data_IF_373689044970
#
_entry.id   IF_373689044970
#
_cell.length_a   1.000
_cell.length_b   1.000
_cell.length_c   1.000
_cell.angle_alpha   90.00
_cell.angle_beta   90.00
_cell.angle_gamma   90.00
#
_symmetry.space_group_name_H-M   'P 1'
#
loop_
_entity.id
_entity.type
_entity.pdbx_description
1 polymer ?
#
# COMPACT_ATOMS: atom_id res chain seq x y z
N UNK A 1 -54.16 74.99 83.55
CA UNK A 1 -53.31 74.16 83.42
C UNK A 1 -51.72 74.42 83.64
N UNK A 2 -51.23 73.19 83.92
CA UNK A 2 -49.53 73.25 84.47
C UNK A 2 -48.98 73.75 83.85
N UNK A 3 -48.44 75.11 84.19
CA UNK A 3 -47.35 75.60 82.79
C UNK A 3 -45.79 74.29 83.25
N UNK A 4 -45.99 73.25 84.06
CA UNK A 4 -44.71 72.36 84.07
C UNK A 4 -45.44 71.00 83.20
N UNK A 5 -46.61 70.56 82.95
CA UNK A 5 -46.50 69.53 81.74
C UNK A 5 -46.06 70.16 80.62
N UNK A 6 -46.85 71.62 80.11
CA UNK A 6 -46.15 71.70 78.69
C UNK A 6 -44.82 72.32 78.82
N UNK A 7 -44.01 72.46 79.96
CA UNK A 7 -42.40 72.05 79.31
C UNK A 7 -41.84 70.67 79.13
N UNK A 8 -42.35 69.66 80.09
CA UNK A 8 -42.13 68.40 79.84
C UNK A 8 -42.41 67.46 78.49
N UNK A 9 -43.69 68.24 77.81
CA UNK A 9 -44.27 67.71 76.42
C UNK A 9 -43.15 68.49 75.55
N UNK A 10 -42.67 70.08 75.56
CA UNK A 10 -42.05 70.69 74.89
C UNK A 10 -40.59 70.04 74.83
N UNK A 11 -40.24 69.66 75.81
CA UNK A 11 -38.50 68.58 76.15
C UNK A 11 -38.56 67.69 75.50
N UNK A 12 -40.08 66.93 75.23
CA UNK A 12 -40.33 65.41 74.85
C UNK A 12 -39.95 65.38 73.70
N UNK A 13 -40.76 66.61 72.82
CA UNK A 13 -40.88 66.76 71.18
C UNK A 13 -39.86 67.33 70.80
N UNK A 14 -38.66 67.98 71.54
CA UNK A 14 -37.37 68.23 71.19
C UNK A 14 -36.68 67.18 71.07
N UNK A 15 -36.61 66.61 71.80
CA UNK A 15 -35.77 65.14 72.16
C UNK A 15 -36.18 64.03 70.83
N UNK A 16 -37.77 64.16 70.81
CA UNK A 16 -38.10 63.34 69.39
C UNK A 16 -37.65 63.99 68.15
N UNK A 17 -37.60 65.30 67.92
CA UNK A 17 -37.48 65.72 66.55
C UNK A 17 -35.35 65.76 66.67
N UNK A 18 -35.01 65.47 67.73
CA UNK A 18 -33.61 65.34 67.56
C UNK A 18 -33.18 63.81 67.01
N UNK A 19 -33.69 62.99 67.52
CA UNK A 19 -34.25 61.48 66.87
C UNK A 19 -33.91 61.23 65.80
N UNK A 20 -35.61 62.06 65.12
CA UNK A 20 -35.18 61.75 63.58
C UNK A 20 -34.66 62.55 63.03
N UNK A 21 -34.44 63.65 63.75
CA UNK A 21 -33.35 64.76 62.86
C UNK A 21 -31.86 63.69 62.69
N UNK A 22 -31.69 62.86 63.30
CA UNK A 22 -30.42 61.61 63.63
C UNK A 22 -30.62 60.58 62.67
N UNK A 23 -31.50 60.35 62.66
CA UNK A 23 -32.14 58.98 61.75
C UNK A 23 -32.21 59.36 59.95
N UNK A 24 -32.65 60.64 60.33
CA UNK A 24 -32.79 61.22 58.59
C UNK A 24 -31.65 61.09 58.08
N UNK A 25 -30.91 61.67 58.97
CA UNK A 25 -29.29 62.00 58.20
C UNK A 25 -28.00 61.13 58.59
N UNK A 26 -28.84 59.44 59.34
CA UNK A 26 -28.02 58.79 59.12
C UNK A 26 -28.56 57.39 57.50
N UNK A 27 -30.27 57.90 57.38
CA UNK A 27 -30.48 57.29 56.52
C UNK A 27 -30.51 57.74 55.03
N UNK A 28 -30.35 59.34 55.21
CA UNK A 28 -29.72 60.19 54.22
C UNK A 28 -28.14 59.72 53.58
N UNK A 29 -27.63 58.65 54.31
CA UNK A 29 -25.63 58.81 53.57
C UNK A 29 -26.28 57.95 53.08
N UNK A 30 -25.85 58.35 51.56
CA UNK A 30 -25.85 57.43 50.26
C UNK A 30 -25.03 55.94 50.66
N UNK A 31 -25.19 54.73 49.94
CA UNK A 31 -24.39 53.77 50.28
C UNK A 31 -23.17 53.87 49.37
N UNK A 32 -22.22 53.62 50.53
CA UNK A 32 -20.69 53.60 50.06
C UNK A 32 -20.60 53.21 48.28
N UNK A 33 -19.76 53.57 47.68
CA UNK A 33 -19.70 53.06 46.46
C UNK A 33 -19.19 51.66 46.60
N UNK A 34 -20.37 50.37 45.86
CA UNK A 34 -19.62 49.29 45.91
C UNK A 34 -18.45 49.85 44.72
N UNK A 35 -17.24 49.07 45.64
CA UNK A 35 -15.89 49.40 44.88
C UNK A 35 -16.32 48.50 43.61
N UNK A 36 -16.35 48.57 42.58
CA UNK A 36 -16.75 47.42 41.43
C UNK A 36 -15.10 46.44 41.35
N UNK A 37 -15.78 45.50 41.34
CA UNK A 37 -14.01 44.69 41.36
C UNK A 37 -13.47 44.87 40.58
N UNK A 38 -12.05 45.10 41.46
CA UNK A 38 -11.15 45.31 40.35
C UNK A 38 -11.05 44.32 39.21
N UNK A 39 -11.00 44.67 37.78
CA UNK A 39 -11.18 43.72 36.80
C UNK A 39 -10.27 43.34 36.83
N UNK A 40 -10.65 41.64 37.41
CA UNK A 40 -10.27 40.53 36.99
C UNK A 40 -9.28 40.76 35.92
N UNK A 41 -7.85 40.30 35.91
CA UNK A 41 -6.99 40.79 34.18
C UNK A 41 -8.10 39.66 33.51
N UNK A 42 -8.77 40.06 32.76
CA UNK A 42 -9.08 38.91 31.45
C UNK A 42 -8.08 38.70 30.97
N UNK A 43 -7.47 37.40 31.42
CA UNK A 43 -7.00 36.69 30.70
C UNK A 43 -7.09 36.53 29.17
N UNK A 44 -7.04 37.44 28.00
CA UNK A 44 -7.66 37.64 26.97
C UNK A 44 -8.04 36.37 26.39
N UNK A 45 -9.31 36.30 26.35
CA UNK A 45 -9.85 34.63 25.73
C UNK A 45 -8.98 34.14 24.06
N UNK A 46 -8.76 35.35 23.41
CA UNK A 46 -7.68 35.15 22.58
C UNK A 46 -6.52 34.22 23.34
N UNK A 47 -5.70 34.35 23.94
CA UNK A 47 -4.39 34.02 24.34
C UNK A 47 -4.53 32.56 25.18
N UNK A 48 -5.56 32.82 25.51
CA UNK A 48 -5.70 31.03 26.17
C UNK A 48 -6.40 30.30 24.85
N UNK A 49 -7.00 30.67 23.80
CA UNK A 49 -6.99 29.92 22.60
C UNK A 49 -5.75 29.44 21.92
N UNK A 50 -5.20 30.64 21.53
CA UNK A 50 -3.67 30.62 21.20
C UNK A 50 -2.59 29.59 21.67
N UNK A 51 -2.79 29.61 23.02
CA UNK A 51 -2.17 28.68 23.66
C UNK A 51 -2.71 27.29 23.58
N UNK A 52 -3.79 26.75 23.78
CA UNK A 52 -4.65 25.42 23.21
C UNK A 52 -4.35 24.93 21.77
N UNK A 53 -4.18 26.14 21.18
CA UNK A 53 -4.18 25.83 19.35
C UNK A 53 -2.77 25.40 19.37
N UNK A 54 -1.89 26.08 19.83
CA UNK A 54 -0.49 25.88 20.03
C UNK A 54 -0.52 23.95 20.36
N UNK A 55 -0.77 23.66 21.85
CA UNK A 55 -0.76 22.81 22.11
C UNK A 55 -1.54 21.19 21.40
N UNK A 56 -2.32 21.62 20.55
CA UNK A 56 -2.76 20.62 19.38
C UNK A 56 -1.68 20.22 18.37
N UNK A 57 -1.03 21.10 17.57
CA UNK A 57 -0.36 21.33 16.82
C UNK A 57 0.76 20.35 17.15
N UNK A 58 1.14 19.33 15.72
CA UNK A 58 2.26 18.78 15.70
C UNK A 58 3.76 19.26 15.10
N UNK A 59 4.70 18.95 15.46
CA UNK A 59 6.05 19.39 14.66
C UNK A 59 6.04 18.51 14.10
N UNK A 60 6.38 19.03 12.87
CA UNK A 60 6.80 18.27 11.50
C UNK A 60 7.91 18.94 10.82
N UNK A 61 9.22 18.22 10.05
CA UNK A 61 10.10 18.81 9.48
C UNK A 61 10.04 18.91 7.98
N UNK A 62 10.05 19.94 7.59
CA UNK A 62 9.83 20.55 5.97
C UNK A 62 11.03 21.51 5.84
N UNK A 63 11.39 21.39 4.42
CA UNK A 63 11.93 21.83 3.36
C UNK A 63 11.92 23.48 3.43
N UNK A 64 13.15 24.24 3.63
CA UNK A 64 13.04 25.79 3.56
C UNK A 64 13.36 26.13 1.95
N UNK A 65 14.00 25.27 1.05
CA UNK A 65 14.43 25.22 -0.23
C UNK A 65 14.20 24.44 -0.85
N UNK A 66 14.56 24.14 -2.26
CA UNK A 66 14.54 22.95 -3.33
C UNK A 66 15.54 22.59 -2.89
N UNK A 67 15.60 21.17 -2.46
CA UNK A 67 17.28 20.25 -2.72
C UNK A 67 17.09 19.61 -3.95
N UNK A 68 18.17 19.36 -4.11
CA UNK A 68 18.44 18.22 -5.81
C UNK A 68 18.77 17.05 -5.19
N UNK A 69 18.53 15.99 -5.88
CA UNK A 69 18.79 14.73 -5.52
C UNK A 69 20.25 14.39 -5.23
N UNK A 70 20.50 13.61 -4.04
CA UNK A 70 22.23 13.02 -3.77
C UNK A 70 22.84 14.31 -3.13
N UNK A 71 22.21 14.80 -2.49
CA UNK A 71 22.68 16.02 -1.81
C UNK A 71 22.11 15.83 -0.44
N UNK A 72 23.19 16.10 0.62
CA UNK A 72 23.15 15.63 2.17
C UNK A 72 21.55 16.88 2.40
N UNK A 73 21.63 16.84 2.91
CA UNK A 73 20.51 17.96 3.87
C UNK A 73 20.99 18.11 4.91
N UNK A 74 21.46 19.94 5.12
CA UNK A 74 22.14 20.74 5.93
C UNK A 74 20.87 21.34 6.93
N UNK A 75 21.73 21.92 8.50
CA UNK A 75 20.30 22.46 9.21
C UNK A 75 19.90 23.67 8.61
N UNK A 76 20.64 24.23 7.33
CA UNK A 76 19.97 25.61 6.60
C UNK A 76 18.86 24.93 5.93
N UNK A 77 18.60 23.84 4.85
CA UNK A 77 17.47 23.40 4.48
C UNK A 77 16.50 22.97 5.03
N UNK A 78 16.23 22.59 6.38
CA UNK A 78 15.10 22.07 6.89
C UNK A 78 15.19 23.20 8.31
N UNK A 79 13.55 23.56 8.33
CA UNK A 79 12.60 23.77 9.79
C UNK A 79 11.80 23.10 10.33
N UNK A 80 11.43 23.20 11.51
CA UNK A 80 10.36 22.77 12.45
C UNK A 80 8.78 23.75 12.18
N UNK A 81 8.38 23.36 11.29
CA UNK A 81 6.97 23.90 11.64
C UNK A 81 5.74 22.70 12.26
N UNK A 82 4.68 23.08 12.99
CA UNK A 82 3.76 22.76 14.13
C UNK A 82 2.31 22.81 12.83
N UNK A 83 1.57 21.67 12.61
CA UNK A 83 0.60 21.48 11.84
C UNK A 83 -0.47 20.92 13.00
N UNK A 84 -1.69 20.90 12.18
CA UNK A 84 -2.93 20.44 13.04
C UNK A 84 -3.15 19.11 12.59
N UNK A 85 -2.80 18.92 11.34
CA UNK A 85 -3.08 17.43 10.72
C UNK A 85 -1.47 16.86 10.11
N UNK A 86 -1.01 16.18 10.67
CA UNK A 86 0.71 16.01 10.60
C UNK A 86 0.09 14.63 9.64
N UNK A 87 0.87 14.66 8.40
CA UNK A 87 1.03 13.33 7.28
C UNK A 87 1.69 12.15 7.92
N UNK A 88 0.82 11.04 7.94
CA UNK A 88 1.72 9.86 8.58
C UNK A 88 3.14 9.22 8.30
N UNK A 89 4.29 9.03 8.93
CA UNK A 89 5.37 8.63 8.87
C UNK A 89 6.14 10.09 8.52
N UNK A 90 5.62 11.23 8.65
CA UNK A 90 6.13 12.87 9.08
C UNK A 90 7.59 12.69 10.03
N UNK A 91 9.00 13.60 9.67
CA UNK A 91 9.82 13.61 10.66
C UNK A 91 9.56 14.37 11.84
N UNK A 92 9.62 14.36 12.86
CA UNK A 92 9.53 15.58 13.96
C UNK A 92 10.66 16.42 14.79
N UNK A 93 11.99 15.69 14.34
CA UNK A 93 12.77 16.25 14.46
C UNK A 93 14.48 16.68 13.43
N UNK A 94 14.84 17.94 13.58
CA UNK A 94 15.55 17.86 12.70
C UNK A 94 16.79 17.00 12.62
N UNK A 95 17.23 15.91 14.00
CA UNK A 95 18.41 15.38 13.79
C UNK A 95 18.21 14.06 12.93
N UNK A 96 16.53 13.92 12.82
CA UNK A 96 16.56 12.72 11.82
C UNK A 96 16.52 13.03 10.24
N UNK A 97 16.41 14.19 10.11
CA UNK A 97 16.84 14.66 8.41
C UNK A 97 18.08 15.09 8.66
N UNK A 98 18.65 15.79 8.97
CA UNK A 98 19.95 16.37 9.31
C UNK A 98 21.14 15.46 8.90
N UNK A 99 21.89 15.47 8.02
CA UNK A 99 22.89 14.71 6.92
C UNK A 99 21.93 13.34 6.21
N UNK A 100 20.86 13.53 5.96
CA UNK A 100 20.27 12.42 5.15
C UNK A 100 19.88 13.00 4.17
N UNK A 101 20.73 11.71 2.66
CA UNK A 101 20.78 12.46 1.44
C UNK A 101 19.22 11.82 0.76
N UNK A 102 18.81 12.87 0.31
CA UNK A 102 16.85 12.69 -0.68
C UNK A 102 17.41 11.76 -1.93
N UNK A 103 16.95 11.17 -2.29
CA UNK A 103 17.53 10.41 -3.69
C UNK A 103 16.43 10.73 -4.87
N UNK A 104 15.53 12.33 -4.27
CA UNK A 104 14.83 12.75 -5.45
C UNK A 104 15.08 14.39 -5.13
N UNK A 105 14.51 14.75 -6.37
CA UNK A 105 14.66 16.30 -6.35
C UNK A 105 13.30 17.07 -5.37
N UNK A 106 13.44 17.63 -4.23
CA UNK A 106 12.45 17.46 -3.11
C UNK A 106 12.19 19.33 -3.28
N UNK A 107 11.28 19.90 -3.65
CA UNK A 107 11.02 21.28 -3.20
C UNK A 107 10.61 22.08 -1.89
N UNK A 108 10.93 23.46 -1.87
CA UNK A 108 10.73 23.74 -0.63
C UNK A 108 9.04 23.69 -0.15
N UNK A 109 8.89 23.61 1.16
CA UNK A 109 7.78 23.67 1.66
C UNK A 109 7.50 21.62 1.68
N UNK A 110 8.30 21.16 1.46
CA UNK A 110 7.83 19.60 1.06
C UNK A 110 8.23 19.21 2.95
N UNK A 111 7.15 18.68 3.26
CA UNK A 111 7.24 17.92 4.99
C UNK A 111 8.46 16.64 4.29
N UNK A 112 9.07 16.70 4.90
CA UNK A 112 10.13 15.03 5.03
C UNK A 112 9.84 13.79 5.92
N UNK A 113 9.61 12.84 5.12
CA UNK A 113 9.53 11.51 5.91
C UNK A 113 10.48 10.81 5.31
N UNK A 114 10.24 9.26 5.99
CA UNK A 114 11.42 8.42 5.51
C UNK A 114 11.49 7.63 4.41
N UNK A 115 10.16 7.83 3.32
CA UNK A 115 9.90 8.04 2.25
C UNK A 115 11.04 8.86 1.08
N UNK A 116 11.24 9.93 1.64
CA UNK A 116 12.07 11.21 1.08
C UNK A 116 13.26 10.70 0.74
N UNK A 117 14.01 9.54 1.81
CA UNK A 117 15.31 9.22 1.40
C UNK A 117 15.31 7.60 0.99
N UNK A 118 14.06 7.04 0.79
CA UNK A 118 14.18 5.70 0.58
C UNK A 118 14.30 5.85 -0.98
N UNK A 119 15.20 4.72 -1.64
CA UNK A 119 15.08 4.84 -3.22
C UNK A 119 14.35 4.46 -4.02
N UNK A 120 13.47 4.63 -5.57
CA UNK A 120 12.57 3.89 -5.79
C UNK A 120 11.35 4.66 -6.16
N UNK A 121 10.12 4.02 -6.75
CA UNK A 121 9.12 4.62 -6.53
C UNK A 121 8.07 3.70 -5.81
N UNK A 122 6.85 4.04 -6.04
CA UNK A 122 6.10 3.24 -5.15
C UNK A 122 5.82 1.89 -5.13
N UNK A 123 6.13 1.44 -6.20
CA UNK A 123 6.17 0.00 -6.61
C UNK A 123 7.56 -0.64 -6.34
N UNK A 124 8.74 0.24 -6.38
CA UNK A 124 10.04 -0.50 -5.79
C UNK A 124 9.71 -0.49 -4.19
N UNK A 125 9.08 0.03 -3.13
CA UNK A 125 8.72 -0.60 -2.22
C UNK A 125 7.79 -1.61 -1.91
N UNK A 126 7.33 -2.23 -2.60
CA UNK A 126 6.18 -3.30 -2.32
C UNK A 126 7.38 -4.24 -3.02
N UNK A 127 8.22 -4.22 -3.42
CA UNK A 127 9.18 -5.76 -3.98
C UNK A 127 10.53 -5.91 -2.59
N UNK A 128 10.23 -7.03 -2.50
CA UNK A 128 11.24 -7.56 -1.21
C UNK A 128 12.52 -7.66 -2.01
N UNK A 129 13.60 -7.85 -1.42
CA UNK A 129 15.18 -7.63 -1.61
C UNK A 129 15.58 -9.15 -2.65
N UNK A 130 14.47 -10.39 -2.98
CA UNK A 130 15.04 -11.25 -3.79
C UNK A 130 13.51 -11.44 -4.71
N UNK A 131 12.74 -10.39 -5.10
CA UNK A 131 11.84 -10.37 -5.49
C UNK A 131 12.10 -9.47 -6.92
N UNK A 132 11.38 -9.72 -7.77
CA UNK A 132 11.46 -8.28 -8.93
C UNK A 132 10.32 -8.29 -9.35
N UNK A 133 9.56 -7.02 -10.09
CA UNK A 133 8.62 -6.94 -10.13
C UNK A 133 8.41 -7.02 -12.04
N UNK A 134 7.66 -7.74 -12.36
CA UNK A 134 7.60 -8.41 -13.74
C UNK A 134 6.23 -7.88 -14.79
N UNK A 135 5.81 -7.12 -15.49
CA UNK A 135 4.33 -6.95 -15.88
C UNK A 135 3.92 -7.74 -16.32
N UNK A 136 2.52 -8.29 -16.71
CA UNK A 136 2.46 -9.31 -17.45
C UNK A 136 1.32 -9.23 -17.61
N UNK A 137 0.73 -8.89 -19.66
CA UNK A 137 -0.40 -8.56 -19.79
C UNK A 137 -1.46 -10.04 -19.40
N UNK A 138 -2.87 -9.50 -19.51
CA UNK A 138 -4.23 -9.94 -18.94
C UNK A 138 -4.92 -9.56 -19.98
N UNK A 139 -5.95 -10.24 -20.07
CA UNK A 139 -7.17 -10.28 -20.81
C UNK A 139 -8.34 -10.63 -19.55
N UNK A 140 -9.80 -10.11 -19.67
CA UNK A 140 -10.16 -10.66 -18.75
C UNK A 140 -10.56 -12.13 -18.36
N UNK A 141 -10.52 -12.78 -18.98
CA UNK A 141 -10.58 -14.43 -18.55
C UNK A 141 -8.91 -14.85 -17.99
N UNK A 142 -7.74 -14.57 -18.32
CA UNK A 142 -6.39 -14.61 -17.68
C UNK A 142 -6.96 -13.46 -16.09
N UNK A 143 -7.03 -12.53 -16.08
CA UNK A 143 -7.70 -11.58 -14.83
C UNK A 143 -8.91 -12.14 -13.91
N UNK A 144 -9.04 -13.54 -14.04
CA UNK A 144 -10.08 -14.00 -13.02
C UNK A 144 -11.07 -13.78 -13.61
N UNK A 145 -11.64 -12.93 -14.40
CA UNK A 145 -12.84 -11.96 -14.44
C UNK A 145 -12.53 -10.57 -14.23
N UNK A 146 -11.36 -9.90 -13.42
CA UNK A 146 -11.41 -8.95 -13.29
C UNK A 146 -11.58 -8.79 -11.40
N UNK A 147 -11.63 -10.08 -10.92
CA UNK A 147 -11.62 -9.76 -9.44
C UNK A 147 -10.20 -10.07 -9.03
N UNK A 148 -9.34 -9.91 -9.88
CA UNK A 148 -8.09 -9.87 -9.38
C UNK A 148 -7.75 -8.35 -8.16
N UNK A 149 -7.00 -8.39 -7.25
CA UNK A 149 -6.92 -7.26 -6.25
C UNK A 149 -5.10 -7.23 -6.22
N UNK A 150 -4.88 -6.05 -5.90
CA UNK A 150 -3.11 -5.94 -4.95
C UNK A 150 -3.27 -6.68 -4.04
N UNK A 151 -2.19 -7.69 -3.82
CA UNK A 151 -2.17 -8.62 -2.93
C UNK A 151 -2.47 -10.13 -3.37
N UNK A 152 -3.14 -9.98 -3.35
CA UNK A 152 -3.82 -11.71 -3.98
C UNK A 152 -2.43 -12.40 -4.25
N UNK A 153 -2.43 -13.41 -3.85
CA UNK A 153 -1.75 -14.30 -4.26
C UNK A 153 -1.74 -15.33 -5.58
N UNK A 154 -1.59 -15.48 -6.73
CA UNK A 154 -1.74 -16.39 -7.58
C UNK A 154 -0.44 -17.71 -8.08
N UNK A 155 -1.39 -18.79 -8.68
CA UNK A 155 -0.75 -19.64 -9.39
C UNK A 155 -0.61 -19.26 -10.96
N UNK A 156 0.63 -18.99 -11.82
CA UNK A 156 0.55 -18.85 -12.81
C UNK A 156 0.87 -20.35 -13.53
N UNK A 157 0.07 -20.64 -14.64
CA UNK A 157 -0.30 -21.65 -15.03
C UNK A 157 0.13 -21.51 -17.33
N UNK A 158 1.01 -22.21 -17.71
CA UNK A 158 1.65 -22.25 -18.61
C UNK A 158 0.40 -22.57 -19.45
N UNK A 159 -0.31 -22.88 -20.74
CA UNK A 159 -0.80 -23.46 -21.67
C UNK A 159 0.03 -23.37 -23.02
N UNK A 160 0.36 -24.71 -23.66
CA UNK A 160 1.33 -24.89 -24.89
C UNK A 160 0.34 -25.43 -25.79
N UNK A 161 0.31 -24.85 -26.97
CA UNK A 161 -0.56 -25.49 -28.01
C UNK A 161 0.43 -26.60 -28.97
N UNK A 162 0.21 -27.25 -29.56
CA UNK A 162 1.03 -28.06 -30.25
C UNK A 162 1.54 -27.29 -31.50
N UNK A 163 2.88 -27.74 -31.83
CA UNK A 163 3.24 -27.02 -32.74
C UNK A 163 4.98 -27.76 -32.83
N UNK A 164 5.59 -27.31 -33.90
CA UNK A 164 7.00 -28.54 -34.15
C UNK A 164 7.78 -28.50 -33.05
N UNK A 165 7.46 -27.46 -32.09
CA UNK A 165 8.08 -27.88 -31.05
C UNK A 165 8.01 -28.80 -29.56
N UNK A 166 6.32 -28.35 -29.64
CA UNK A 166 5.26 -29.43 -28.87
C UNK A 166 4.90 -30.27 -29.79
N UNK A 167 5.05 -31.74 -29.20
CA UNK A 167 4.49 -32.61 -29.72
C UNK A 167 3.25 -33.00 -29.54
N UNK A 168 2.80 -32.30 -28.17
CA UNK A 168 1.35 -32.53 -27.78
C UNK A 168 0.88 -31.42 -27.00
N UNK A 169 -0.60 -30.94 -26.91
CA UNK A 169 -0.57 -29.50 -26.27
C UNK A 169 -0.65 -30.08 -24.56
N UNK A 170 -0.49 -28.87 -24.19
CA UNK A 170 -0.06 -29.49 -22.25
C UNK A 170 -0.22 -28.16 -21.97
N UNK A 171 -0.80 -28.50 -20.26
CA UNK A 171 -0.46 -27.19 -19.29
C UNK A 171 0.80 -27.73 -17.86
N UNK A 172 1.02 -26.91 -17.55
CA UNK A 172 1.36 -26.66 -16.46
C UNK A 172 1.51 -25.69 -15.27
N UNK A 173 1.44 -25.64 -13.94
CA UNK A 173 1.66 -24.46 -13.14
C UNK A 173 3.35 -24.24 -13.40
N UNK A 174 3.58 -23.14 -13.89
CA UNK A 174 4.91 -21.94 -14.37
C UNK A 174 5.77 -22.01 -12.52
N UNK A 175 4.75 -21.12 -11.87
CA UNK A 175 4.91 -20.54 -11.07
C UNK A 175 3.99 -20.51 -9.81
N UNK A 176 4.19 -21.26 -8.78
CA UNK A 176 3.00 -21.29 -7.58
C UNK A 176 3.17 -19.97 -7.22
N UNK A 177 2.33 -20.06 -6.23
CA UNK A 177 2.14 -18.60 -4.90
C UNK A 177 2.47 -17.22 -5.13
N UNK A 178 2.91 -16.82 -6.37
CA UNK A 178 2.96 -15.41 -6.83
C UNK A 178 2.06 -14.07 -6.28
N UNK A 179 2.82 -13.41 -5.18
CA UNK A 179 2.11 -12.37 -4.87
C UNK A 179 1.96 -10.97 -5.90
N UNK A 180 1.06 -10.72 -6.17
CA UNK A 180 0.61 -9.20 -7.43
C UNK A 180 0.50 -8.45 -6.45
N UNK A 181 0.83 -7.21 -7.03
CA UNK A 181 1.93 -5.92 -6.93
C UNK A 181 1.09 -4.63 -7.22
N UNK A 182 0.62 -4.78 -8.21
CA UNK A 182 -0.34 -4.49 -9.21
C UNK A 182 -1.99 -4.95 -9.92
N UNK A 183 -2.76 -4.25 -10.35
CA UNK A 183 -3.66 -4.50 -10.95
C UNK A 183 -3.70 -3.54 -12.07
N UNK A 184 -2.98 -3.28 -13.15
CA UNK A 184 -3.42 -1.87 -14.14
C UNK A 184 -2.80 -0.92 -13.12
N UNK A 185 -3.35 0.43 -12.99
CA UNK A 185 -2.73 1.35 -11.90
C UNK A 185 -2.55 1.08 -10.40
N UNK A 186 -3.10 0.29 -9.86
CA UNK A 186 -4.08 0.36 -9.04
C UNK A 186 -2.40 -1.02 -7.82
N UNK A 187 -1.87 0.07 -6.92
CA UNK A 187 -0.84 -1.08 -5.99
C UNK A 187 -1.61 -1.01 -4.88
N UNK A 188 -1.09 -2.27 -4.49
CA UNK A 188 -1.18 -2.99 -3.16
C UNK A 188 -0.36 -1.73 -1.87
N UNK A 189 -0.36 -2.95 -0.95
CA UNK A 189 0.55 -2.31 0.29
C UNK A 189 2.10 -2.45 -0.08
N UNK A 190 3.13 -1.51 0.76
CA UNK A 190 4.26 -1.56 0.75
C UNK A 190 4.74 -2.38 1.63
N UNK A 191 5.94 -3.00 1.80
CA UNK A 191 6.29 -3.63 2.86
C UNK A 191 6.75 -3.22 4.04
N UNK A 192 6.09 -2.40 4.63
CA UNK A 192 5.75 -1.45 5.77
C UNK A 192 4.53 -1.59 6.16
N UNK A 193 3.61 -2.18 5.37
CA UNK A 193 1.78 -2.38 5.14
C UNK A 193 1.35 -1.33 5.24
N UNK A 194 1.70 0.07 4.59
CA UNK A 194 0.71 1.20 4.44
C UNK A 194 0.71 0.86 3.03
N UNK A 195 -0.41 1.32 2.13
CA UNK A 195 -0.82 1.64 1.20
C UNK A 195 0.16 2.44 -0.01
N UNK A 196 0.71 1.68 -0.93
CA UNK A 196 2.23 2.46 -1.46
C UNK A 196 1.61 3.81 -2.27
N UNK A 197 0.20 3.93 -2.40
CA UNK A 197 -0.11 5.32 -2.95
C UNK A 197 -1.13 5.62 -1.88
N UNK A 198 -1.61 6.86 -1.37
CA UNK A 198 -2.70 7.33 -0.90
C UNK A 198 -3.80 6.70 -1.46
N UNK A 199 -4.70 6.23 -0.99
CA UNK A 199 -6.35 5.70 -1.01
C UNK A 199 -7.14 6.95 -1.54
N UNK A 200 -7.86 6.62 -2.99
CA UNK A 200 -8.46 7.80 -3.59
C UNK A 200 -9.79 8.21 -1.83
N UNK A 201 -9.58 9.43 -2.28
CA UNK A 201 -10.40 10.27 -0.74
C UNK A 201 -11.83 10.69 -1.23
N UNK A 202 -11.96 11.03 -2.43
CA UNK A 202 -13.49 11.06 -2.76
C UNK A 202 -14.48 9.91 -3.37
N UNK A 203 -15.48 10.33 -3.54
CA UNK A 203 -16.65 9.11 -3.96
C UNK A 203 -16.51 8.84 -5.50
N UNK A 204 -15.77 10.01 -6.05
CA UNK A 204 -15.72 9.96 -7.52
C UNK A 204 -14.18 9.34 -8.00
N UNK A 205 -13.34 9.63 -7.23
CA UNK A 205 -12.01 8.96 -7.31
C UNK A 205 -12.12 7.36 -7.14
N UNK A 206 -12.90 6.71 -6.14
CA UNK A 206 -13.23 5.61 -5.92
C UNK A 206 -13.85 4.39 -7.00
N UNK A 207 -14.90 5.41 -7.58
CA UNK A 207 -15.32 5.13 -8.63
C UNK A 207 -14.71 5.06 -10.06
N UNK A 208 -13.76 6.23 -10.15
CA UNK A 208 -12.91 5.99 -11.42
C UNK A 208 -11.89 4.91 -11.35
N UNK A 209 -11.26 4.70 -9.97
CA UNK A 209 -10.67 3.29 -9.71
C UNK A 209 -10.90 2.05 -9.77
N UNK A 210 -12.21 1.73 -9.67
CA UNK A 210 -12.82 0.63 -9.86
C UNK A 210 -13.10 0.32 -11.23
N UNK A 211 -13.23 1.50 -12.08
CA UNK A 211 -13.91 1.63 -13.47
C UNK A 211 -12.11 1.14 -13.92
N UNK A 212 -11.33 2.06 -13.71
CA UNK A 212 -9.51 1.23 -14.19
C UNK A 212 -9.10 0.39 -13.82
N UNK A 213 -9.44 -0.66 -12.74
CA UNK A 213 -9.66 -1.72 -12.40
C UNK A 213 -10.34 -2.84 -13.32
N UNK A 214 -11.42 -2.57 -13.74
CA UNK A 214 -12.35 -3.52 -14.69
C UNK A 214 -11.67 -3.16 -16.05
N UNK A 215 -10.69 -2.58 -16.46
CA UNK A 215 -10.51 -2.05 -17.84
C UNK A 215 -8.76 -2.69 -17.80
N UNK A 216 -8.11 -3.16 -16.61
CA UNK A 216 -6.83 -3.13 -16.48
C UNK A 216 -6.40 -4.54 -17.53
N UNK A 217 -5.50 -4.15 -18.53
CA UNK A 217 -5.14 -5.31 -19.15
C UNK A 217 -3.48 -5.54 -18.55
N UNK A 218 -2.95 -5.30 -17.52
CA UNK A 218 -1.66 -5.65 -17.38
C UNK A 218 -1.69 -5.88 -15.47
N UNK A 219 -0.96 -6.93 -15.26
CA UNK A 219 -0.91 -7.31 -13.76
C UNK A 219 0.74 -7.30 -13.50
N UNK A 220 1.27 -6.94 -12.60
CA UNK A 220 2.62 -6.91 -11.85
C UNK A 220 2.93 -7.68 -10.54
N UNK A 221 3.44 -8.82 -10.65
CA UNK A 221 3.82 -9.82 -10.30
C UNK A 221 5.04 -9.74 -9.68
N UNK A 222 5.00 -10.22 -8.03
CA UNK A 222 6.36 -9.96 -7.46
C UNK A 222 6.77 -11.83 -7.49
N UNK A 223 8.25 -11.32 -8.52
CA UNK A 223 8.77 -12.78 -9.09
C UNK A 223 10.03 -13.13 -8.44
N UNK A 224 10.33 -14.06 -7.51
CA UNK A 224 11.64 -14.49 -7.07
C UNK A 224 12.71 -14.62 -7.99
N UNK A 225 13.71 -13.82 -8.15
CA UNK A 225 14.75 -13.80 -8.94
C UNK A 225 15.43 -14.87 -9.72
N UNK A 226 15.55 -15.79 -9.22
CA UNK A 226 16.00 -17.52 -10.22
C UNK A 226 14.83 -17.62 -10.70
N UNK A 227 13.42 -17.35 -10.41
CA UNK A 227 12.63 -17.02 -11.51
C UNK A 227 11.67 -16.34 -12.75
N UNK A 228 12.59 -15.65 -12.98
CA UNK A 228 12.27 -14.31 -14.19
C UNK A 228 12.38 -14.85 -15.36
N UNK A 229 13.61 -15.83 -15.47
CA UNK A 229 13.87 -16.23 -16.46
C UNK A 229 12.51 -17.83 -17.03
N UNK A 230 12.48 -18.38 -16.26
CA UNK A 230 11.63 -18.81 -16.35
C UNK A 230 10.19 -18.56 -16.32
N UNK A 231 9.93 -17.51 -15.95
CA UNK A 231 8.07 -16.64 -16.46
C UNK A 231 8.57 -16.28 -17.76
N UNK A 232 9.62 -15.84 -18.05
CA UNK A 232 10.16 -15.15 -19.24
C UNK A 232 9.56 -15.80 -20.74
N UNK A 233 10.27 -16.87 -20.24
CA UNK A 233 10.76 -18.06 -21.50
C UNK A 233 9.01 -18.48 -21.67
N UNK A 234 7.83 -18.55 -20.23
CA UNK A 234 6.98 -19.23 -20.35
C UNK A 234 6.28 -18.37 -20.71
N UNK A 235 5.90 -16.72 -20.60
CA UNK A 235 5.31 -16.20 -21.61
C UNK A 235 5.27 -15.26 -23.28
N UNK A 236 6.66 -16.21 -23.59
CA UNK A 236 6.55 -16.40 -24.96
C UNK A 236 6.60 -17.30 -25.39
N UNK A 237 6.29 -18.61 -25.00
CA UNK A 237 6.12 -20.15 -25.21
C UNK A 237 4.70 -20.30 -25.70
N UNK A 238 3.69 -19.58 -25.09
CA UNK A 238 2.27 -20.10 -24.53
C UNK A 238 1.63 -19.08 -24.06
N UNK A 239 0.22 -19.50 -23.75
CA UNK A 239 -0.84 -18.45 -23.08
C UNK A 239 -0.46 -18.69 -21.77
N UNK A 240 -0.38 -17.21 -21.06
CA UNK A 240 -0.36 -17.63 -19.38
C UNK A 240 -2.02 -17.81 -18.98
N UNK A 241 -2.05 -18.25 -17.82
CA UNK A 241 -3.61 -17.63 -16.99
C UNK A 241 -3.00 -18.01 -15.48
N UNK A 242 -4.04 -16.76 -14.87
CA UNK A 242 -3.86 -16.40 -13.44
C UNK A 242 -4.83 -17.69 -12.58
N UNK A 243 -4.69 -18.38 -11.72
CA UNK A 243 -5.29 -18.68 -10.80
C UNK A 243 -5.12 -18.23 -9.59
N UNK A 244 -6.29 -17.90 -8.72
CA UNK A 244 -6.27 -17.21 -7.40
C UNK A 244 -6.67 -18.49 -6.05
N UNK A 245 -5.55 -18.12 -5.65
CA UNK A 245 -5.29 -18.94 -4.67
C UNK A 245 -6.49 -18.89 -2.96
N UNK A 246 -6.96 -19.40 -2.27
CA UNK A 246 -7.71 -18.47 -1.21
C UNK A 246 -6.78 -17.59 -0.63
N UNK A 247 -7.32 -16.67 0.28
CA UNK A 247 -6.96 -15.90 1.11
C UNK A 247 -6.67 -16.92 2.66
N UNK A 248 -7.21 -18.04 2.73
CA UNK A 248 -7.27 -18.41 4.01
C UNK A 248 -5.74 -19.50 4.06
N UNK A 249 -5.11 -19.55 2.95
CA UNK A 249 -3.87 -20.43 3.01
C UNK A 249 -2.95 -20.39 3.73
N UNK A 250 -2.65 -20.53 4.40
CA UNK A 250 -1.73 -20.88 5.86
C UNK A 250 -0.20 -20.96 5.33
N UNK A 251 0.04 -22.00 4.12
CA UNK A 251 0.99 -22.23 3.41
C UNK A 251 1.47 -21.61 3.00
N UNK A 252 1.19 -20.10 2.10
CA UNK A 252 1.85 -18.81 1.63
C UNK A 252 2.78 -17.75 3.02
N UNK A 253 2.51 -17.57 3.86
CA UNK A 253 2.52 -17.01 4.80
C UNK A 253 4.20 -17.55 5.43
N UNK A 254 3.97 -18.98 5.29
CA UNK A 254 5.22 -19.73 5.82
C UNK A 254 6.42 -19.81 4.58
N UNK A 255 5.86 -19.82 3.23
CA UNK A 255 6.73 -19.76 1.60
C UNK A 255 7.06 -18.43 1.69
N UNK A 256 6.53 -17.26 2.05
CA UNK A 256 7.33 -15.73 1.92
C UNK A 256 8.20 -15.64 3.19
N UNK A 257 7.92 -15.90 4.41
CA UNK A 257 8.47 -15.85 5.50
C UNK A 257 9.90 -16.67 5.26
N UNK A 258 10.24 -17.19 4.30
CA UNK A 258 11.52 -18.14 3.97
C UNK A 258 11.91 -19.47 5.17
N UNK A 259 10.64 -19.90 5.74
CA UNK A 259 10.96 -21.17 6.11
C UNK A 259 11.53 -22.31 5.15
N UNK A 260 12.12 -22.47 5.66
CA UNK A 260 13.71 -23.50 4.51
C UNK A 260 12.28 -25.36 4.52
N UNK A 261 11.58 -25.62 5.48
CA UNK A 261 10.45 -26.54 5.13
C UNK A 261 9.03 -26.88 4.64
N UNK A 262 9.44 -26.17 2.90
CA UNK A 262 8.53 -25.95 2.74
C UNK A 262 7.82 -27.78 1.94
N UNK A 263 7.14 -27.81 2.28
CA UNK A 263 6.45 -29.33 2.04
C UNK A 263 6.70 -29.68 0.45
N UNK A 264 7.24 -30.66 -0.33
CA UNK A 264 7.40 -30.85 -1.52
C UNK A 264 6.08 -30.97 -1.92
N UNK A 265 4.62 -30.27 -1.63
CA UNK A 265 3.66 -30.27 -2.65
C UNK A 265 3.61 -29.09 -3.19
N UNK A 266 4.10 -27.98 -2.55
CA UNK A 266 4.44 -26.89 -3.87
C UNK A 266 5.49 -27.50 -4.47
N UNK A 267 6.48 -27.55 -4.27
CA UNK A 267 7.67 -28.27 -5.81
C UNK A 267 6.67 -28.99 -6.31
N UNK A 268 6.44 -30.14 -5.74
CA UNK A 268 5.41 -31.47 -6.79
C UNK A 268 4.13 -30.84 -7.29
N UNK A 269 3.86 -29.56 -7.05
CA UNK A 269 2.71 -29.33 -8.21
C UNK A 269 3.52 -28.42 -9.40
N UNK A 270 5.03 -28.08 -9.15
CA UNK A 270 5.91 -27.17 -10.22
C UNK A 270 6.30 -28.55 -10.89
N UNK A 271 6.04 -29.62 -10.90
CA UNK A 271 6.19 -30.70 -11.89
C UNK A 271 5.97 -31.43 -12.50
N UNK A 272 4.34 -31.45 -12.48
CA UNK A 272 3.02 -31.76 -12.85
C UNK A 272 2.73 -31.22 -14.62
N UNK A 273 3.36 -32.12 -15.32
CA UNK A 273 3.75 -31.38 -16.56
C UNK A 273 1.86 -32.29 -16.76
N UNK A 274 0.51 -31.82 -17.71
CA UNK A 274 -0.60 -32.39 -17.97
C UNK A 274 -0.60 -32.11 -19.05
N UNK A 275 -0.45 -33.58 -19.69
CA UNK A 275 -0.58 -33.53 -21.37
C UNK A 275 -2.11 -33.88 -21.74
N UNK A 276 -2.12 -33.67 -23.07
CA UNK A 276 -3.46 -33.86 -24.09
C UNK A 276 -3.84 -35.42 -23.57
N UNK A 277 -3.38 -36.11 -24.20
CA UNK A 277 -3.41 -37.43 -23.89
C UNK A 277 -3.67 -38.11 -22.51
N UNK A 278 -3.58 -37.51 -21.32
CA UNK A 278 -3.77 -37.62 -19.96
C UNK A 278 -5.23 -37.08 -19.92
N UNK A 279 -5.78 -35.91 -20.29
CA UNK A 279 -6.87 -35.17 -20.30
C UNK A 279 -8.26 -35.97 -20.95
N UNK A 280 -7.62 -36.48 -22.66
CA UNK A 280 -8.49 -37.43 -23.15
C UNK A 280 -9.09 -38.55 -22.93
N UNK A 281 -8.03 -39.09 -21.64
CA UNK A 281 -8.41 -40.48 -21.35
C UNK A 281 -8.02 -41.85 -22.17
N UNK A 282 -7.31 -41.17 -23.02
CA UNK A 282 -6.64 -41.96 -24.78
C UNK A 282 -5.42 -42.69 -23.66
N UNK A 283 -5.35 -44.05 -23.46
CA UNK A 283 -4.02 -44.64 -23.16
C UNK A 283 -2.85 -43.98 -23.65
N UNK A 284 -1.88 -44.29 -22.81
CA UNK A 284 -0.74 -43.55 -23.49
C UNK A 284 0.00 -43.99 -25.35
N UNK A 285 0.48 -43.29 -26.50
CA UNK A 285 0.23 -43.16 -27.77
C UNK A 285 1.44 -44.80 -27.59
N UNK A 286 0.87 -45.72 -28.29
CA UNK A 286 1.31 -47.01 -28.16
C UNK A 286 2.98 -46.22 -28.53
N UNK A 287 4.35 -46.92 -28.37
CA UNK A 287 5.14 -46.56 -28.47
C UNK A 287 5.32 -47.71 -30.14
N UNK A 288 5.26 -46.81 -31.29
CA UNK A 288 5.87 -47.27 -32.26
C UNK A 288 6.87 -47.97 -32.36
N UNK A 289 7.44 -49.29 -31.87
CA UNK A 289 8.65 -50.10 -31.98
C UNK A 289 9.15 -49.24 -33.17
N UNK A 290 10.52 -48.83 -32.91
CA UNK A 290 11.19 -48.69 -34.04
C UNK A 290 10.89 -49.86 -34.96
N UNK A 291 10.96 -49.69 -35.93
CA UNK A 291 10.36 -50.98 -36.90
C UNK A 291 11.60 -51.57 -37.09
N UNK A 292 11.65 -52.97 -36.61
CA UNK A 292 13.04 -52.94 -36.89
C UNK A 292 13.30 -53.26 -38.02
N UNK A 293 14.38 -52.65 -38.60
CA UNK A 293 14.74 -52.73 -40.17
C UNK A 293 14.61 -54.26 -40.24
N UNK A 294 14.44 -54.24 -40.96
CA UNK A 294 13.79 -56.07 -41.49
C UNK A 294 15.41 -56.09 -42.41
N UNK A 295 15.87 -56.56 -41.84
CA UNK A 295 17.68 -56.97 -42.19
C UNK A 295 17.32 -58.45 -43.63
N UNK A 296 16.20 -57.46 -44.38
CA UNK A 296 15.99 -58.53 -45.60
C UNK A 296 16.97 -58.33 -46.09
N UNK A 297 17.77 -60.05 -46.47
CA UNK A 297 18.63 -60.08 -47.26
C UNK A 297 19.11 -58.89 -48.66
N UNK A 298 19.46 -58.35 -48.62
CA UNK A 298 20.43 -57.34 -49.81
C UNK A 298 20.27 -58.48 -50.97
N UNK A 299 18.76 -58.30 -51.97
CA UNK A 299 19.14 -58.76 -53.37
C UNK A 299 19.56 -58.35 -53.90
N UNK A 300 21.40 -59.10 -54.27
CA UNK A 300 22.29 -57.71 -55.25
C UNK A 300 21.12 -57.75 -56.12
N UNK A 301 22.02 -56.62 -56.73
CA UNK A 301 21.49 -55.56 -58.10
C UNK A 301 21.77 -56.54 -59.07
N UNK A 302 20.47 -57.16 -59.52
CA UNK A 302 21.02 -58.06 -61.06
C UNK A 302 21.00 -57.39 -62.08
N UNK A 303 22.14 -57.20 -62.92
CA UNK A 303 22.89 -56.52 -63.93
C UNK A 303 22.67 -56.99 -65.11
N UNK A 304 21.85 -57.28 -65.54
CA UNK A 304 21.21 -58.02 -66.86
C UNK A 304 22.23 -57.07 -68.15
N UNK A 305 23.67 -57.84 -68.41
CA UNK A 305 24.20 -57.47 -69.67
C UNK A 305 23.66 -57.73 -70.92
N UNK A 306 23.11 -58.52 -71.67
CA UNK A 306 23.03 -59.16 -73.10
C UNK A 306 22.70 -59.68 -72.93
N UNK A 307 22.52 -60.71 -73.55
CA UNK A 307 21.94 -62.19 -74.09
C UNK A 307 22.84 -63.34 -74.14
N UNK A 308 23.65 -63.16 -72.62
CA UNK A 308 24.65 -64.54 -72.39
C UNK A 308 24.28 -64.82 -71.00
N UNK A 309 23.33 -65.58 -70.59
CA UNK A 309 23.59 -66.06 -68.96
C UNK A 309 24.39 -67.33 -68.81
N UNK A 310 25.55 -66.94 -68.31
CA UNK A 310 26.65 -68.13 -67.68
C UNK A 310 26.43 -67.69 -66.82
N UNK A 311 25.99 -68.91 -65.40
CA UNK A 311 25.96 -69.32 -64.47
C UNK A 311 27.12 -69.89 -64.36
N UNK A 312 27.80 -69.43 -63.20
CA UNK A 312 28.98 -70.12 -62.85
C UNK A 312 29.07 -70.45 -61.36
N UNK A 313 29.01 -71.53 -61.08
CA UNK A 313 28.58 -72.61 -59.42
C UNK A 313 29.12 -71.30 -58.41
#
# INVERSE_FOLDING_TARGET
MNSRISMVLAGLLLVGALIAGYWGLVLSRPPAPIAAPAPEPVISVEKTVAVVEDQTRQPVVVLVHAVPPFVPLTAADVAVEKLRTVPAGSLTSLDQAIGRTPLRALGAGTWLNDESFTPGGPLARMIRANERALAVAVDEVIGAGGQLSPGDYVDILLFLRQDNANAEQSAQVVIPAIRLLSVGDQLGLANDGQPAVPPPATAEERAQAAQRRTAARSVVLAVPEPLLSRLMLASQAGMLRLAVRSADEQLLSRYWAGESDMPDKVQSANRDLYQFTQLALTGPPKKIAPAVADTGQRRGVEVIRGAAAQQTP
#
